data_IF_992558513623
#
_entry.id   IF_992558513623
#
_cell.length_a   1.000
_cell.length_b   1.000
_cell.length_c   1.000
_cell.angle_alpha   90.00
_cell.angle_beta   90.00
_cell.angle_gamma   90.00
#
_symmetry.space_group_name_H-M   'P 1'
#
loop_
_entity.id
_entity.type
_entity.pdbx_description
1 polymer ?
#
# COMPACT_ATOMS: atom_id res chain seq x y z
N UNK A 1 -11.89 12.94 -12.11
CA UNK A 1 -11.06 12.78 -11.04
C UNK A 1 -10.00 11.45 -10.91
N UNK A 2 -8.76 11.38 -10.55
CA UNK A 2 -8.63 9.87 -10.34
C UNK A 2 -8.38 10.28 -9.16
N UNK A 3 -8.17 9.22 -8.15
CA UNK A 3 -8.65 8.56 -6.81
C UNK A 3 -7.70 9.56 -5.67
N UNK A 4 -6.54 9.29 -6.85
CA UNK A 4 -5.26 10.11 -5.81
C UNK A 4 -5.17 11.79 -6.05
N UNK A 5 -6.09 12.20 -6.83
CA UNK A 5 -6.26 13.34 -7.07
C UNK A 5 -7.19 14.11 -5.91
N UNK A 6 -8.23 13.25 -5.30
CA UNK A 6 -8.82 13.51 -4.45
C UNK A 6 -8.09 13.30 -2.93
N UNK A 7 -7.51 12.28 -3.13
CA UNK A 7 -7.39 12.02 -1.66
C UNK A 7 -5.59 11.72 -1.59
N UNK A 8 -4.56 13.32 -1.17
CA UNK A 8 -3.14 13.32 -1.80
C UNK A 8 -2.55 12.82 -0.63
N UNK A 9 -3.00 12.01 0.38
CA UNK A 9 -2.34 11.22 1.12
C UNK A 9 -2.41 9.85 1.05
N UNK A 10 -2.75 9.40 -0.42
CA UNK A 10 -2.33 8.41 -1.07
C UNK A 10 -0.99 8.09 -1.70
N UNK A 11 -0.38 9.38 -1.82
CA UNK A 11 0.83 9.80 -2.34
C UNK A 11 2.14 9.33 -1.16
N UNK A 12 1.54 9.47 -0.17
CA UNK A 12 2.73 9.73 1.23
C UNK A 12 2.88 7.89 0.81
N UNK A 13 4.08 7.24 1.27
CA UNK A 13 4.41 5.73 0.86
C UNK A 13 4.09 4.98 2.42
N UNK A 14 4.75 5.83 3.38
CA UNK A 14 4.25 5.32 4.23
C UNK A 14 2.94 4.78 5.12
N UNK A 15 2.27 6.45 4.70
CA UNK A 15 0.63 6.57 4.45
C UNK A 15 -0.15 4.86 3.93
N UNK A 16 0.15 4.79 2.89
CA UNK A 16 -0.40 4.10 1.51
C UNK A 16 -0.30 2.45 2.41
N UNK A 17 1.55 1.99 2.72
CA UNK A 17 1.72 0.95 3.34
C UNK A 17 0.84 0.59 4.57
N UNK A 18 0.84 1.65 5.28
CA UNK A 18 -0.04 1.23 6.68
C UNK A 18 -1.77 1.09 6.27
N UNK A 19 -2.32 1.38 5.57
CA UNK A 19 -3.52 1.36 5.18
C UNK A 19 -3.99 0.27 4.40
N UNK A 20 -3.15 -0.45 3.67
CA UNK A 20 -2.63 -1.39 2.56
C UNK A 20 -2.56 -3.01 3.75
N UNK A 21 -1.99 -2.51 4.15
CA UNK A 21 -1.19 -3.70 5.48
C UNK A 21 -2.57 -3.74 6.44
N UNK A 22 -3.30 -2.67 6.94
CA UNK A 22 -4.51 -3.21 7.91
C UNK A 22 -5.24 -3.52 7.35
N UNK A 23 -5.85 -3.18 6.03
CA UNK A 23 -6.89 -3.62 5.28
C UNK A 23 -6.45 -5.00 4.64
N UNK A 24 -5.78 -5.75 4.47
CA UNK A 24 -5.13 -7.58 4.15
C UNK A 24 -5.52 -7.70 5.50
N UNK A 25 -4.46 -7.46 6.15
CA UNK A 25 -4.77 -7.95 7.52
C UNK A 25 -6.82 -8.34 8.38
N UNK A 26 -6.99 -7.06 8.05
CA UNK A 26 -8.78 -7.06 8.45
C UNK A 26 -8.94 -7.92 7.30
N UNK A 27 -8.98 -7.81 6.19
CA UNK A 27 -10.06 -8.85 5.44
C UNK A 27 -9.44 -10.37 5.07
N UNK A 28 -7.92 -11.04 5.50
CA UNK A 28 -8.15 -12.08 6.11
C UNK A 28 -8.30 -12.43 7.51
N UNK A 29 -8.26 -11.88 8.89
CA UNK A 29 -9.42 -12.28 9.77
C UNK A 29 -10.83 -12.28 9.61
N UNK A 30 -11.60 -11.61 8.70
CA UNK A 30 -12.75 -12.15 8.06
C UNK A 30 -12.61 -13.13 7.58
N UNK A 31 -12.25 -13.98 7.09
CA UNK A 31 -11.78 -15.19 6.33
C UNK A 31 -11.61 -16.28 7.79
N UNK A 32 -11.37 -15.86 8.35
CA UNK A 32 -10.80 -16.44 9.91
C UNK A 32 -9.40 -16.98 9.74
N UNK A 33 -8.15 -16.18 8.42
CA UNK A 33 -6.88 -16.30 8.35
C UNK A 33 -6.29 -15.57 9.62
N UNK A 34 -5.51 -16.56 10.14
CA UNK A 34 -4.45 -16.00 11.36
C UNK A 34 -3.05 -15.94 10.95
N UNK A 35 -3.16 -14.50 10.40
CA UNK A 35 -1.50 -13.81 9.69
C UNK A 35 -0.92 -13.23 10.51
N UNK A 36 0.22 -13.11 10.98
CA UNK A 36 0.85 -12.31 12.16
C UNK A 36 0.96 -10.41 11.11
N UNK A 37 0.40 -9.81 12.17
CA UNK A 37 1.11 -8.37 11.49
C UNK A 37 2.33 -7.98 10.68
N UNK A 38 3.53 -8.27 11.10
CA UNK A 38 4.43 -8.45 10.53
C UNK A 38 4.77 -8.79 9.35
N UNK A 39 4.08 -9.97 8.98
CA UNK A 39 4.52 -10.60 8.01
C UNK A 39 3.66 -10.17 6.66
N UNK A 40 2.90 -9.86 7.26
CA UNK A 40 1.44 -9.04 6.00
C UNK A 40 2.11 -7.57 5.60
N UNK A 41 3.13 -7.00 6.47
CA UNK A 41 3.89 -5.69 6.13
C UNK A 41 4.97 -6.02 5.27
N UNK A 42 5.75 -7.10 5.36
CA UNK A 42 6.47 -7.68 4.92
C UNK A 42 6.24 -7.78 3.56
N UNK A 43 4.89 -8.62 3.10
CA UNK A 43 4.05 -8.85 1.92
C UNK A 43 3.90 -7.62 1.59
N UNK A 44 3.37 -6.31 2.09
CA UNK A 44 2.70 -5.21 1.30
C UNK A 44 4.10 -4.19 0.73
N UNK A 45 4.99 -4.69 1.96
CA UNK A 45 6.47 -3.66 1.81
C UNK A 45 7.03 -3.94 0.16
N UNK A 46 6.84 -5.66 0.06
CA UNK A 46 7.60 -6.30 -1.28
C UNK A 46 7.04 -5.93 -2.36
N UNK A 47 5.20 -5.85 -2.08
CA UNK A 47 4.32 -5.81 -3.31
C UNK A 47 4.74 -4.31 -3.79
N UNK A 48 4.80 -3.22 -2.84
CA UNK A 48 5.34 -1.85 -3.07
C UNK A 48 6.69 -1.38 -3.96
N UNK A 49 7.80 -2.16 -3.81
CA UNK A 49 9.04 -2.06 -4.18
C UNK A 49 8.71 -2.71 -6.03
N UNK A 50 8.14 -3.66 -5.39
CA UNK A 50 7.69 -4.38 -7.17
C UNK A 50 6.89 -3.33 -8.28
N UNK A 51 6.32 -2.74 -7.66
CA UNK A 51 5.57 -1.53 -8.36
C UNK A 51 6.29 -0.29 -8.76
N UNK A 52 6.88 0.09 -7.68
CA UNK A 52 8.30 1.21 -7.98
C UNK A 52 8.68 0.80 -9.00
N UNK A 53 9.46 -0.31 -9.16
CA UNK A 53 10.70 -0.92 -9.93
C UNK A 53 9.79 -0.95 -11.63
N UNK A 54 8.54 -1.39 -11.36
CA UNK A 54 8.22 -1.50 -12.62
C UNK A 54 6.99 0.42 -12.95
N UNK A 55 7.16 1.04 -12.25
CA UNK A 55 6.61 2.46 -12.45
C UNK A 55 7.45 3.37 -11.44
N UNK A 56 7.96 3.91 -11.25
CA UNK A 56 8.82 4.71 -10.44
C UNK A 56 8.40 5.99 -10.48
N UNK A 57 7.24 6.42 -11.01
CA UNK A 57 6.33 7.67 -11.48
C UNK A 57 4.87 7.18 -10.05
N UNK A 58 5.10 6.71 -9.37
CA UNK A 58 3.58 6.21 -8.60
C UNK A 58 3.81 7.01 -7.68
N UNK A 59 5.07 6.85 -6.78
CA UNK A 59 4.95 7.95 -5.54
C UNK A 59 6.49 8.98 -5.73
N UNK A 60 6.92 9.63 -7.17
CA UNK A 60 7.39 10.79 -7.04
C UNK A 60 6.75 11.85 -7.37
N UNK A 61 6.37 13.03 -6.78
CA UNK A 61 6.12 13.79 -7.05
C UNK A 61 6.42 14.83 -8.71
N UNK A 62 6.87 13.98 -9.76
CA UNK A 62 7.36 14.58 -10.43
C UNK A 62 5.66 15.11 -11.20
N UNK A 63 4.97 16.07 -11.00
CA UNK A 63 4.03 16.76 -12.20
C UNK A 63 5.00 17.29 -13.23
N UNK A 64 4.34 16.51 -14.35
CA UNK A 64 3.94 16.48 -15.84
C UNK A 64 3.82 17.70 -15.74
#
# INVERSE_FOLDING_TARGET
MKLIDKYQKLKDKAFLSEVLARNVFATMALENQKVPMVEIEKLVASAIAEKELKNPQFFSDKKL
#
